data_IF_933502464673
#
_entry.id   IF_933502464673
#
_cell.length_a   1.000
_cell.length_b   1.000
_cell.length_c   1.000
_cell.angle_alpha   90.00
_cell.angle_beta   90.00
_cell.angle_gamma   90.00
#
_symmetry.space_group_name_H-M   'P 1'
#
loop_
_entity.id
_entity.type
_entity.pdbx_description
1 polymer ?
#
# COMPACT_ATOMS: atom_id res chain seq x y z
N UNK A 1 -35.06 -15.59 -17.10
CA UNK A 1 -33.93 -14.84 -16.98
C UNK A 1 -32.73 -15.16 -16.49
N UNK A 2 -31.86 -15.60 -17.51
CA UNK A 2 -30.42 -15.72 -16.89
C UNK A 2 -29.68 -14.89 -16.44
N UNK A 3 -29.24 -14.68 -14.75
CA UNK A 3 -29.20 -13.93 -14.35
C UNK A 3 -27.05 -14.12 -14.96
N UNK A 4 -27.32 -12.74 -15.50
CA UNK A 4 -25.90 -12.72 -15.86
C UNK A 4 -24.49 -12.50 -15.12
N UNK A 5 -23.72 -13.63 -15.03
CA UNK A 5 -22.92 -13.80 -14.01
C UNK A 5 -21.48 -13.27 -14.49
N UNK A 6 -21.56 -12.22 -15.41
CA UNK A 6 -20.69 -11.67 -16.01
C UNK A 6 -19.99 -10.48 -15.08
N UNK A 7 -20.99 -10.22 -14.84
CA UNK A 7 -20.93 -8.94 -13.78
C UNK A 7 -20.89 -9.17 -12.33
N UNK A 8 -20.78 -10.22 -11.72
CA UNK A 8 -21.16 -10.22 -10.60
C UNK A 8 -19.78 -10.83 -9.69
N UNK A 9 -18.99 -10.27 -9.07
CA UNK A 9 -18.10 -9.87 -8.13
C UNK A 9 -17.97 -11.38 -7.26
N UNK A 10 -17.24 -11.79 -7.60
CA UNK A 10 -16.96 -13.61 -6.91
C UNK A 10 -16.62 -12.85 -5.40
N UNK A 11 -16.98 -13.91 -4.71
CA UNK A 11 -17.02 -14.09 -3.26
C UNK A 11 -15.39 -14.20 -2.59
N UNK A 12 -14.86 -12.95 -2.79
CA UNK A 12 -13.26 -12.67 -2.11
C UNK A 12 -12.87 -12.03 -2.98
N UNK A 13 -12.29 -11.09 -3.39
CA UNK A 13 -10.81 -10.56 -4.21
C UNK A 13 -9.96 -9.45 -3.48
N UNK A 14 -8.69 -9.36 -4.18
CA UNK A 14 -8.32 -8.11 -3.78
C UNK A 14 -8.77 -6.84 -3.66
N UNK A 15 -8.74 -5.88 -2.74
CA UNK A 15 -8.92 -4.61 -3.30
C UNK A 15 -7.67 -3.49 -3.41
N UNK A 16 -7.38 -3.43 -4.37
CA UNK A 16 -6.30 -2.43 -4.84
C UNK A 16 -6.45 -1.03 -4.62
N UNK A 17 -5.72 -0.47 -3.67
CA UNK A 17 -5.71 0.81 -3.22
C UNK A 17 -4.77 1.80 -3.95
N UNK A 18 -4.83 2.76 -5.08
CA UNK A 18 -3.80 3.64 -5.33
C UNK A 18 -3.74 4.99 -6.18
N UNK A 19 -2.56 6.02 -6.05
CA UNK A 19 -3.10 6.89 -6.91
C UNK A 19 -2.17 6.91 -8.37
N UNK A 20 -3.24 7.40 -9.03
CA UNK A 20 -2.82 7.88 -10.38
C UNK A 20 -2.80 9.26 -10.97
N UNK A 21 -1.95 9.60 -11.13
CA UNK A 21 -1.26 11.50 -11.77
C UNK A 21 -1.32 11.30 -13.03
N UNK A 22 -2.07 12.57 -13.75
CA UNK A 22 -2.07 12.44 -15.24
C UNK A 22 -1.43 14.33 -15.41
N UNK A 23 -0.27 14.75 -16.22
CA UNK A 23 -0.36 15.70 -16.42
C UNK A 23 -0.86 16.94 -17.04
N UNK A 24 -0.91 18.28 -16.50
CA UNK A 24 -1.49 19.20 -16.89
C UNK A 24 -1.14 20.15 -17.86
N UNK A 25 -1.42 20.80 -18.62
CA UNK A 25 -0.73 22.29 -19.16
C UNK A 25 -1.09 23.50 -18.73
N UNK A 26 -2.38 23.55 -18.20
CA UNK A 26 -3.49 24.42 -17.70
C UNK A 26 -3.86 24.30 -16.22
N UNK A 27 -4.74 25.12 -16.46
CA UNK A 27 -4.79 25.39 -14.48
C UNK A 27 -6.69 25.31 -14.31
N UNK A 28 -7.13 25.35 -15.72
CA UNK A 28 -8.79 25.02 -15.77
C UNK A 28 -9.27 24.20 -15.32
N UNK A 29 -8.16 22.65 -15.23
CA UNK A 29 -9.14 21.52 -14.74
C UNK A 29 -9.18 21.28 -13.39
N UNK A 30 -10.15 20.98 -12.81
CA UNK A 30 -10.36 20.88 -11.36
C UNK A 30 -9.42 19.81 -10.80
N UNK A 31 -8.62 20.28 -9.37
CA UNK A 31 -7.97 19.55 -9.20
C UNK A 31 -6.06 19.69 -9.41
N UNK A 32 -6.23 20.40 -10.39
CA UNK A 32 -4.90 20.81 -10.51
C UNK A 32 -3.99 20.93 -9.95
N UNK A 33 -3.12 21.09 -9.97
CA UNK A 33 -1.66 21.60 -9.32
C UNK A 33 -0.62 21.09 -9.47
N UNK A 34 0.52 21.45 -8.92
CA UNK A 34 2.08 21.00 -8.28
C UNK A 34 2.09 20.05 -7.54
N UNK A 35 2.05 18.35 -8.40
CA UNK A 35 1.74 17.64 -6.86
C UNK A 35 3.14 16.20 -7.95
N UNK A 36 3.27 15.58 -7.56
CA UNK A 36 4.11 14.05 -7.65
C UNK A 36 3.12 13.48 -8.60
N UNK A 37 3.39 13.17 -10.03
CA UNK A 37 3.12 12.29 -10.61
C UNK A 37 3.76 11.23 -10.73
N UNK A 38 3.06 10.12 -10.28
CA UNK A 38 3.62 8.90 -10.48
C UNK A 38 4.26 8.44 -11.83
N UNK A 39 3.43 8.68 -12.60
CA UNK A 39 3.68 8.37 -14.35
C UNK A 39 5.33 8.82 -14.81
N UNK A 40 5.17 9.63 -14.59
CA UNK A 40 6.68 10.82 -14.83
C UNK A 40 7.97 10.72 -13.64
N UNK A 41 7.23 10.56 -12.44
CA UNK A 41 8.22 10.51 -11.28
C UNK A 41 8.60 11.54 -11.05
N UNK A 42 7.66 12.41 -11.40
CA UNK A 42 8.47 14.33 -10.66
C UNK A 42 6.90 14.61 -10.09
N UNK A 43 7.57 15.67 -9.10
CA UNK A 43 6.58 17.08 -9.03
C UNK A 43 6.00 17.81 -10.44
N UNK A 44 5.25 17.81 -10.82
CA UNK A 44 4.87 18.79 -12.06
C UNK A 44 3.29 19.36 -11.44
N UNK A 45 2.70 19.83 -12.72
CA UNK A 45 1.68 20.35 -12.43
C UNK A 45 0.73 19.03 -13.55
N UNK A 46 -0.33 18.89 -12.34
CA UNK A 46 -1.51 17.72 -12.90
C UNK A 46 -2.36 17.57 -12.43
N UNK A 47 -3.75 16.67 -12.65
CA UNK A 47 -3.90 16.04 -11.50
C UNK A 47 -4.14 14.55 -11.01
N UNK A 48 -4.44 14.01 -9.56
CA UNK A 48 -4.43 12.90 -9.00
C UNK A 48 -5.39 12.27 -8.88
N UNK A 49 -5.51 11.15 -8.98
CA UNK A 49 -7.13 10.50 -8.82
C UNK A 49 -6.47 9.24 -7.98
N UNK A 50 -7.20 9.61 -6.77
CA UNK A 50 -6.72 7.97 -5.89
C UNK A 50 -8.09 7.00 -6.21
N UNK A 51 -7.49 5.84 -6.30
CA UNK A 51 -8.65 4.20 -7.14
C UNK A 51 -8.66 3.19 -6.49
N UNK A 52 -9.67 2.67 -6.15
CA UNK A 52 -9.55 1.32 -5.60
C UNK A 52 -10.39 0.49 -7.26
N UNK A 53 -9.38 -1.03 -7.24
CA UNK A 53 -9.63 -1.60 -7.82
C UNK A 53 -9.59 -2.96 -7.06
N UNK A 54 -10.77 -3.34 -7.82
CA UNK A 54 -10.96 -4.53 -7.83
C UNK A 54 -10.54 -6.17 -8.08
N UNK A 55 -9.60 -6.64 -7.64
CA UNK A 55 -8.55 -8.01 -8.39
C UNK A 55 -9.25 -9.55 -7.85
N UNK A 56 -9.19 -10.09 -9.10
CA UNK A 56 -10.07 -11.83 -8.46
C UNK A 56 -8.92 -12.84 -9.01
N UNK A 57 -7.58 -12.39 -9.16
CA UNK A 57 -6.41 -13.06 -9.61
C UNK A 57 -6.40 -13.53 -10.59
N UNK A 58 -7.51 -12.56 -11.85
CA UNK A 58 -7.41 -12.84 -13.50
C UNK A 58 -7.53 -11.52 -13.97
N UNK A 59 -8.58 -11.04 -13.01
CA UNK A 59 -9.26 -9.47 -13.71
C UNK A 59 -8.89 -8.52 -12.74
N UNK A 60 -8.99 -7.35 -13.42
CA UNK A 60 -8.33 -5.98 -12.57
C UNK A 60 -10.20 -5.20 -12.78
N UNK A 61 -10.63 -4.66 -12.21
CA UNK A 61 -12.01 -4.03 -12.80
C UNK A 61 -11.55 -2.71 -11.76
N UNK A 62 -12.20 -1.25 -11.74
CA UNK A 62 -12.06 0.04 -11.68
C UNK A 62 -13.49 -0.11 -10.72
N UNK A 63 -13.46 0.40 -9.25
CA UNK A 63 -14.76 0.23 -8.67
C UNK A 63 -14.86 1.94 -8.25
N UNK A 64 -13.99 2.61 -7.82
CA UNK A 64 -14.20 3.62 -7.25
C UNK A 64 -12.89 4.62 -7.69
N UNK A 65 -13.26 5.71 -7.79
CA UNK A 65 -12.33 6.78 -8.28
C UNK A 65 -12.73 8.41 -7.97
N UNK A 66 -11.49 8.78 -6.82
CA UNK A 66 -11.86 10.38 -6.62
C UNK A 66 -10.64 11.35 -6.81
N UNK A 67 -10.55 12.64 -7.58
CA UNK A 67 -9.77 13.61 -8.10
C UNK A 67 -9.76 13.82 -6.30
N UNK A 68 -8.20 13.83 -6.01
CA UNK A 68 -7.86 14.69 -5.07
C UNK A 68 -7.29 16.44 -5.04
N UNK A 69 -7.84 17.25 -4.48
CA UNK A 69 -7.93 18.45 -4.69
C UNK A 69 -6.73 19.13 -4.12
N UNK A 70 -6.07 19.03 -4.36
CA UNK A 70 -4.85 20.18 -3.30
C UNK A 70 -5.23 21.14 -2.77
N UNK A 71 -4.68 21.70 -1.22
CA UNK A 71 -4.58 22.49 -1.09
C UNK A 71 -4.53 24.15 -1.88
N UNK A 72 -4.09 24.13 -2.54
CA UNK A 72 -3.58 25.35 -3.57
C UNK A 72 -4.97 25.71 -4.50
N UNK A 73 -5.35 24.50 -5.30
CA UNK A 73 -6.38 24.86 -6.30
C UNK A 73 -7.76 24.72 -5.09
N UNK A 74 -7.75 25.04 -4.15
CA UNK A 74 -9.20 24.91 -3.00
C UNK A 74 -9.16 27.11 -2.33
N UNK A 75 -10.58 27.60 -2.24
CA UNK A 75 -10.52 28.89 -1.86
C UNK A 75 -9.91 28.90 -0.51
N UNK A 76 -10.17 27.97 0.65
CA UNK A 76 -9.74 28.09 1.87
C UNK A 76 -8.82 27.43 2.29
N UNK A 77 -7.93 26.65 0.74
CA UNK A 77 -6.75 26.24 1.35
C UNK A 77 -6.70 24.69 1.65
N UNK A 78 -6.43 24.91 2.76
CA UNK A 78 -6.39 23.39 4.17
C UNK A 78 -7.76 23.51 5.14
N UNK A 79 -8.28 24.44 5.33
CA UNK A 79 -9.11 24.85 5.82
C UNK A 79 -10.86 24.96 5.29
N UNK A 80 -10.31 24.53 3.67
CA UNK A 80 -11.39 24.44 3.02
C UNK A 80 -11.94 22.67 3.74
N UNK A 81 -13.41 22.96 3.39
CA UNK A 81 -14.18 21.63 3.76
C UNK A 81 -14.09 20.48 2.91
N UNK A 82 -14.11 21.22 1.44
CA UNK A 82 -13.50 19.74 0.70
C UNK A 82 -11.57 19.37 0.26
N UNK A 83 -10.82 19.99 0.97
CA UNK A 83 -9.66 19.19 1.43
C UNK A 83 -9.56 17.94 2.26
N UNK A 84 -9.27 17.07 1.67
CA UNK A 84 -9.10 15.48 2.00
C UNK A 84 -8.13 14.90 1.53
N UNK A 85 -6.99 14.84 2.41
CA UNK A 85 -5.63 13.97 1.78
C UNK A 85 -6.02 12.74 1.41
N UNK A 86 -5.07 12.19 0.36
CA UNK A 86 -5.45 10.76 -0.19
C UNK A 86 -5.54 9.70 0.38
N UNK A 87 -4.85 9.45 1.64
CA UNK A 87 -5.13 8.57 2.77
C UNK A 87 -6.73 8.48 3.38
N UNK A 88 -7.18 9.83 3.42
CA UNK A 88 -8.62 10.47 3.96
C UNK A 88 -9.25 9.44 2.55
N UNK A 89 -9.43 10.27 1.59
CA UNK A 89 -10.18 9.55 0.05
C UNK A 89 -10.14 8.21 -0.06
N UNK A 90 -8.50 7.75 0.40
CA UNK A 90 -8.75 6.55 0.24
C UNK A 90 -9.89 5.62 1.36
N UNK A 91 -9.97 5.97 2.46
CA UNK A 91 -10.96 5.09 3.31
C UNK A 91 -11.91 5.01 2.65
N UNK A 92 -12.91 6.86 2.29
CA UNK A 92 -13.98 6.98 1.98
C UNK A 92 -14.35 5.70 0.64
N UNK A 93 -12.96 5.64 -0.14
CA UNK A 93 -13.54 4.69 -1.11
C UNK A 93 -13.18 3.18 -0.83
N UNK A 94 -12.80 2.78 -0.03
CA UNK A 94 -13.16 1.46 0.67
C UNK A 94 -13.80 1.03 1.55
N UNK A 95 -14.82 2.30 2.02
CA UNK A 95 -16.15 2.25 2.72
C UNK A 95 -17.66 2.58 2.24
N UNK A 96 -17.28 3.07 0.12
CA UNK A 96 -18.51 3.22 -0.17
C UNK A 96 -18.23 1.43 -0.60
N UNK A 97 -17.01 0.83 -1.06
CA UNK A 97 -16.95 -0.34 -1.29
C UNK A 97 -17.84 -1.42 -0.45
N UNK A 98 -17.22 -1.33 0.64
CA UNK A 98 -17.48 -1.93 2.25
C UNK A 98 -19.33 -1.88 1.94
N UNK A 99 -20.05 -0.05 1.86
CA UNK A 99 -21.36 -0.23 1.93
C UNK A 99 -22.06 -1.21 0.74
N UNK A 100 -21.38 -1.21 -0.71
CA UNK A 100 -21.79 -1.67 -1.80
C UNK A 100 -22.24 -3.26 -1.26
N UNK A 101 -21.89 -4.43 0.17
CA UNK A 101 -22.17 -5.14 0.49
C UNK A 101 -20.78 -5.74 -0.25
N UNK A 102 -19.80 -5.24 -0.85
CA UNK A 102 -18.52 -5.89 -1.15
C UNK A 102 -17.43 -6.04 -0.23
N UNK A 103 -16.96 -7.52 -0.23
CA UNK A 103 -16.14 -7.87 1.05
C UNK A 103 -14.85 -8.33 0.79
N UNK A 104 -13.67 -7.51 0.90
CA UNK A 104 -12.31 -7.90 0.21
C UNK A 104 -11.98 -8.49 0.94
N UNK A 105 -10.96 -9.83 0.67
CA UNK A 105 -9.99 -10.77 1.53
C UNK A 105 -9.16 -9.94 2.22
N UNK A 106 -8.79 -9.55 1.34
CA UNK A 106 -6.97 -8.66 1.29
C UNK A 106 -7.18 -7.16 0.79
N UNK A 107 -6.81 -6.01 1.65
CA UNK A 107 -6.54 -4.72 1.09
C UNK A 107 -4.84 -4.69 0.37
N UNK A 108 -4.67 -4.69 -0.56
CA UNK A 108 -3.16 -3.94 -1.46
C UNK A 108 -3.34 -3.12 -1.40
N UNK A 109 -1.77 -2.22 -0.73
CA UNK A 109 -1.37 -0.84 -0.78
C UNK A 109 0.08 -0.79 -0.93
N UNK A 110 0.18 0.58 -1.72
CA UNK A 110 1.61 0.87 -2.10
C UNK A 110 2.14 1.52 -0.61
N UNK A 111 3.50 1.28 -1.00
CA UNK A 111 4.15 2.34 0.28
C UNK A 111 3.99 3.95 0.58
N UNK A 112 3.31 4.43 -0.01
CA UNK A 112 2.57 5.80 0.20
C UNK A 112 2.24 5.69 1.61
N UNK A 113 0.58 4.58 0.87
CA UNK A 113 -0.42 4.45 2.09
C UNK A 113 0.27 3.58 3.44
N UNK A 114 1.23 2.43 2.86
CA UNK A 114 1.41 1.94 4.03
C UNK A 114 2.17 2.21 5.05
N UNK A 115 3.15 3.36 5.03
CA UNK A 115 3.46 4.08 5.59
C UNK A 115 2.93 5.34 6.56
N UNK A 116 1.75 5.16 6.44
CA UNK A 116 0.89 6.18 7.02
C UNK A 116 -0.05 5.68 7.98
N UNK A 117 0.41 5.83 9.30
CA UNK A 117 -0.26 4.79 10.39
C UNK A 117 -1.53 4.88 11.01
N UNK A 118 -2.06 6.24 10.38
CA UNK A 118 -3.75 6.80 10.81
C UNK A 118 -4.18 5.94 9.43
N UNK A 119 -4.01 5.95 8.21
CA UNK A 119 -4.35 4.74 7.22
C UNK A 119 -4.53 3.59 7.86
N UNK A 120 -3.42 2.89 8.25
CA UNK A 120 -3.31 1.25 8.61
C UNK A 120 -4.13 1.26 9.72
N UNK A 121 -4.56 1.97 10.71
CA UNK A 121 -5.25 1.88 11.86
C UNK A 121 -6.82 2.40 11.58
N UNK A 122 -6.84 3.04 10.44
CA UNK A 122 -8.36 3.08 9.83
C UNK A 122 -8.63 1.56 9.26
N UNK A 123 -7.85 1.03 8.66
CA UNK A 123 -8.11 -0.07 7.94
C UNK A 123 -8.22 -1.61 9.42
N UNK A 124 -7.51 -1.46 10.35
CA UNK A 124 -7.88 -2.73 11.50
C UNK A 124 -8.74 -1.86 11.85
N UNK A 125 -9.47 -0.67 12.40
CA UNK A 125 -10.69 -0.63 12.64
C UNK A 125 -11.41 -1.04 11.91
N UNK A 126 -11.20 -1.34 10.87
CA UNK A 126 -12.42 -1.89 10.08
C UNK A 126 -12.64 -3.53 9.70
N UNK A 127 -11.35 -3.86 10.15
CA UNK A 127 -11.28 -5.70 10.44
C UNK A 127 -10.89 -5.88 9.40
N UNK A 128 -9.93 -5.22 8.34
CA UNK A 128 -9.37 -5.47 7.29
C UNK A 128 -8.00 -5.83 6.73
N UNK A 129 -7.62 -6.64 6.27
CA UNK A 129 -6.57 -7.83 6.11
C UNK A 129 -5.99 -6.82 5.37
N UNK A 130 -4.83 -6.29 5.78
CA UNK A 130 -4.12 -5.54 4.61
C UNK A 130 -2.72 -6.17 3.75
N UNK A 131 -1.53 -6.01 2.83
CA UNK A 131 -0.54 -6.09 2.18
C UNK A 131 -0.38 -4.67 1.87
N UNK A 132 0.71 -4.17 3.16
CA UNK A 132 1.46 -2.75 2.48
C UNK A 132 2.74 -2.56 2.22
N UNK A 133 3.24 -1.84 1.24
CA UNK A 133 4.57 -1.61 1.31
C UNK A 133 5.25 -0.57 2.09
N UNK A 134 6.29 -1.11 3.00
CA UNK A 134 7.07 0.18 4.21
C UNK A 134 8.13 0.47 3.73
N UNK A 135 8.58 1.86 4.09
CA UNK A 135 9.80 2.24 3.48
C UNK A 135 11.25 1.63 4.39
N UNK A 136 12.09 2.09 3.80
CA UNK A 136 13.39 0.60 4.57
C UNK A 136 13.70 1.68 5.66
N UNK A 137 13.55 2.73 6.34
CA UNK A 137 13.45 3.54 7.62
C UNK A 137 12.88 3.54 8.44
N UNK A 138 11.72 2.64 7.80
CA UNK A 138 10.46 2.12 8.85
C UNK A 138 11.06 1.84 10.18
N UNK A 139 10.56 2.17 11.22
CA UNK A 139 11.38 1.37 12.56
C UNK A 139 10.21 0.72 13.13
N UNK A 140 10.58 -0.76 13.35
CA UNK A 140 10.30 -2.09 14.37
C UNK A 140 11.13 -2.06 15.33
N UNK A 141 9.77 -2.64 15.99
CA UNK A 141 10.46 -3.21 17.12
C UNK A 141 10.23 -4.73 17.33
N UNK A 142 11.53 -5.28 17.52
CA UNK A 142 11.62 -6.59 17.37
C UNK A 142 12.23 -7.12 19.31
N UNK A 143 11.64 -8.54 19.59
CA UNK A 143 12.30 -8.84 20.72
C UNK A 143 13.74 -9.93 20.27
N UNK A 144 14.49 -9.67 21.11
CA UNK A 144 15.76 -10.09 20.79
C UNK A 144 16.09 -11.84 21.70
N UNK A 145 17.00 -12.74 21.89
CA UNK A 145 17.33 -13.58 22.95
C UNK A 145 17.27 -12.70 24.35
N UNK A 146 16.83 -13.24 24.75
CA UNK A 146 16.86 -12.85 26.61
C UNK A 146 15.67 -11.93 26.85
N UNK A 147 14.40 -11.71 25.71
CA UNK A 147 13.24 -10.81 25.84
C UNK A 147 13.56 -9.36 25.64
N UNK A 148 14.64 -8.73 25.31
CA UNK A 148 15.03 -7.49 25.41
C UNK A 148 14.34 -6.63 23.80
N UNK A 149 13.55 -6.30 24.40
CA UNK A 149 12.93 -5.12 22.94
C UNK A 149 14.00 -4.27 22.23
N UNK A 150 14.24 -4.45 21.37
CA UNK A 150 15.20 -3.16 20.23
C UNK A 150 14.96 -2.88 19.23
N UNK A 151 14.13 -1.43 19.38
CA UNK A 151 13.91 -0.54 18.18
C UNK A 151 15.39 -0.29 16.89
N UNK A 152 14.69 -0.71 15.64
CA UNK A 152 15.76 -0.88 14.81
C UNK A 152 15.09 -0.17 13.05
N UNK A 153 15.44 -0.07 12.46
CA UNK A 153 15.43 0.29 11.19
C UNK A 153 14.99 -0.70 9.94
N UNK A 154 14.05 -0.98 9.23
CA UNK A 154 13.88 -2.34 8.46
C UNK A 154 15.29 -2.74 7.53
N UNK A 155 15.95 -1.72 6.98
CA UNK A 155 17.17 -1.57 6.25
C UNK A 155 18.13 -2.20 7.30
N UNK A 156 18.71 -1.91 8.38
CA UNK A 156 19.27 -1.94 9.51
C UNK A 156 19.14 -3.89 9.60
N UNK A 157 17.85 -3.98 10.10
CA UNK A 157 17.49 -5.18 10.51
C UNK A 157 17.88 -6.08 8.66
N UNK A 158 17.43 -5.98 7.87
CA UNK A 158 17.72 -6.66 6.54
C UNK A 158 19.34 -6.92 6.77
N UNK A 159 20.04 -5.83 6.81
CA UNK A 159 21.41 -6.38 6.98
C UNK A 159 22.19 -7.21 7.81
N UNK A 160 21.22 -7.25 8.87
CA UNK A 160 21.97 -7.86 10.39
C UNK A 160 21.69 -9.46 10.40
N UNK A 161 20.91 -9.75 9.28
CA UNK A 161 20.31 -11.25 8.86
C UNK A 161 21.08 -11.64 8.23
N UNK A 162 21.37 -13.48 8.61
CA UNK A 162 21.98 -14.10 8.44
C UNK A 162 21.25 -14.94 6.84
N UNK A 163 22.17 -15.54 6.62
CA UNK A 163 21.97 -16.50 5.02
C UNK A 163 20.69 -17.55 5.55
N UNK A 164 20.97 -18.32 6.47
CA UNK A 164 19.78 -18.90 7.32
C UNK A 164 17.96 -18.38 6.99
N UNK A 165 18.27 -17.07 7.22
CA UNK A 165 17.31 -16.51 7.56
C UNK A 165 16.06 -16.04 6.35
N UNK A 166 17.26 -16.35 5.25
CA UNK A 166 16.47 -15.97 4.08
C UNK A 166 15.60 -17.31 3.07
N UNK A 167 14.44 -17.31 2.63
CA UNK A 167 14.60 -18.35 1.68
C UNK A 167 14.16 -17.74 0.58
N UNK A 168 15.03 -18.90 -0.71
CA UNK A 168 14.84 -18.51 -1.50
C UNK A 168 13.63 -19.25 -2.21
N UNK A 169 13.07 -18.07 -3.30
CA UNK A 169 11.55 -18.23 -3.82
C UNK A 169 11.68 -18.16 -5.45
N UNK A 170 11.24 -19.20 -6.15
CA UNK A 170 10.68 -18.91 -7.46
C UNK A 170 9.66 -18.36 -7.89
N UNK A 171 9.38 -17.55 -8.41
CA UNK A 171 8.38 -17.21 -8.72
C UNK A 171 7.81 -17.34 -10.55
N UNK A 172 6.94 -18.33 -10.58
CA UNK A 172 6.23 -18.52 -12.35
C UNK A 172 5.53 -17.53 -12.55
N UNK A 173 6.43 -16.46 -12.42
CA UNK A 173 5.73 -15.46 -13.69
C UNK A 173 5.94 -15.92 -15.25
N UNK A 174 5.47 -14.47 -16.12
CA UNK A 174 5.64 -14.89 -17.99
C UNK A 174 6.96 -14.89 -18.12
N UNK A 175 8.03 -14.27 -17.11
CA UNK A 175 9.70 -14.68 -16.87
C UNK A 175 9.68 -14.97 -15.72
N UNK A 176 10.49 -16.38 -15.37
CA UNK A 176 11.15 -16.93 -14.13
C UNK A 176 11.73 -15.97 -13.43
N UNK A 177 11.60 -15.61 -11.74
CA UNK A 177 12.17 -14.24 -11.20
C UNK A 177 12.26 -14.68 -9.99
N UNK A 178 13.74 -15.39 -9.26
CA UNK A 178 14.14 -15.81 -8.34
C UNK A 178 14.30 -14.54 -7.28
N UNK A 179 13.66 -14.77 -5.64
CA UNK A 179 13.79 -13.49 -4.88
C UNK A 179 14.31 -14.37 -3.64
N UNK A 180 14.48 -13.77 -2.55
CA UNK A 180 15.27 -14.08 -1.48
C UNK A 180 14.10 -13.11 -0.47
N UNK A 181 13.31 -14.24 0.82
CA UNK A 181 12.11 -13.76 1.43
C UNK A 181 12.20 -13.58 2.49
N UNK A 182 12.58 -12.98 3.63
CA UNK A 182 12.73 -13.34 5.37
C UNK A 182 11.23 -12.65 5.62
N UNK A 183 10.90 -13.36 6.56
CA UNK A 183 9.41 -13.14 7.63
C UNK A 183 10.03 -13.51 8.46
N UNK A 184 9.60 -12.22 9.41
CA UNK A 184 9.58 -12.34 10.75
C UNK A 184 8.01 -11.58 11.36
N UNK A 185 8.07 -11.28 12.81
CA UNK A 185 7.29 -11.18 13.59
C UNK A 185 8.01 -9.68 14.42
N UNK A 186 6.95 -8.57 13.97
CA UNK A 186 7.66 -7.27 14.91
C UNK A 186 6.35 -6.46 15.42
N UNK A 187 6.77 -5.83 16.25
CA UNK A 187 5.96 -4.06 16.38
C UNK A 187 6.08 -3.26 15.05
N UNK A 188 5.55 -2.71 15.11
CA UNK A 188 5.52 -1.35 14.27
C UNK A 188 5.06 -0.41 15.32
N UNK A 189 5.72 0.46 16.08
CA UNK A 189 5.67 2.17 16.23
C UNK A 189 4.23 2.52 16.12
N UNK A 190 3.62 2.83 17.07
CA UNK A 190 1.64 3.50 17.14
C UNK A 190 0.90 2.42 16.24
N UNK A 191 1.38 0.88 15.99
CA UNK A 191 0.33 0.51 15.96
C UNK A 191 0.30 -0.69 16.64
N UNK A 192 -0.92 -1.35 17.00
CA UNK A 192 -1.40 -2.42 18.02
C UNK A 192 -1.04 -3.60 17.67
N UNK A 193 0.19 -4.35 18.25
CA UNK A 193 0.50 -5.76 18.53
C UNK A 193 1.33 -6.16 17.38
N UNK A 194 2.07 -7.48 17.74
CA UNK A 194 2.78 -8.02 16.59
C UNK A 194 2.02 -8.56 15.27
N UNK A 195 2.85 -8.33 14.15
CA UNK A 195 2.49 -8.48 12.96
C UNK A 195 3.53 -9.47 11.89
N UNK A 196 3.30 -10.03 10.91
CA UNK A 196 4.11 -10.46 10.54
C UNK A 196 4.86 -9.52 8.97
N UNK A 197 5.83 -9.19 8.72
CA UNK A 197 6.71 -8.89 8.91
C UNK A 197 7.47 -9.26 7.09
N UNK A 198 7.71 -8.84 6.02
CA UNK A 198 8.32 -9.56 4.55
C UNK A 198 9.69 -8.52 4.51
N UNK A 199 10.38 -9.03 4.31
CA UNK A 199 11.57 -8.16 3.37
C UNK A 199 11.88 -9.43 2.21
N UNK A 200 11.55 -8.61 1.04
CA UNK A 200 12.06 -8.99 -0.38
C UNK A 200 13.21 -8.56 -1.10
N UNK A 201 13.85 -9.38 -1.74
CA UNK A 201 14.94 -9.03 -2.42
C UNK A 201 15.38 -10.02 -3.50
N UNK A 202 15.92 -9.08 -4.88
CA UNK A 202 16.40 -9.76 -6.17
C UNK A 202 17.74 -10.45 -5.91
N UNK A 203 18.30 -10.83 -5.01
CA UNK A 203 19.96 -11.33 -4.79
C UNK A 203 19.75 -12.28 -3.69
N UNK A 204 20.48 -12.73 -3.61
CA UNK A 204 21.24 -13.46 -1.98
C UNK A 204 22.21 -12.70 -0.96
N UNK A 205 22.01 -11.77 -1.45
CA UNK A 205 22.67 -10.89 -0.03
C UNK A 205 22.55 -9.44 -0.60
N UNK A 206 22.32 -8.53 0.82
CA UNK A 206 21.78 -7.13 0.70
C UNK A 206 22.89 -6.37 -0.38
N UNK A 207 24.06 -6.78 -0.13
CA UNK A 207 25.54 -5.99 -0.91
C UNK A 207 25.21 -6.21 -2.43
N UNK A 208 24.27 -7.36 -2.93
CA UNK A 208 24.25 -7.27 -4.16
C UNK A 208 23.06 -7.11 -4.97
N UNK A 209 22.20 -7.10 -3.74
CA UNK A 209 20.74 -6.53 -4.03
C UNK A 209 20.47 -5.26 -4.76
N UNK A 210 20.05 -4.79 -5.83
CA UNK A 210 19.49 -3.65 -6.27
C UNK A 210 18.04 -3.32 -5.86
N UNK A 211 17.34 -4.49 -5.86
CA UNK A 211 15.76 -3.68 -5.50
C UNK A 211 15.81 -4.85 -4.37
N UNK A 212 15.14 -4.05 -2.76
CA UNK A 212 14.51 -4.65 -1.75
C UNK A 212 13.40 -4.18 -1.13
N UNK A 213 12.41 -4.49 -1.49
CA UNK A 213 10.99 -4.29 -0.37
C UNK A 213 10.56 -5.08 0.73
N UNK A 214 10.05 -4.31 1.28
CA UNK A 214 9.60 -4.40 2.58
C UNK A 214 8.09 -4.53 2.61
N UNK A 215 7.76 -5.23 3.49
CA UNK A 215 6.08 -5.67 3.60
C UNK A 215 5.64 -5.74 4.85
N UNK A 216 4.35 -5.21 5.08
CA UNK A 216 3.25 -5.04 6.14
C UNK A 216 2.37 -6.61 5.89
N UNK A 217 2.40 -7.44 6.36
CA UNK A 217 1.33 -8.57 6.00
C UNK A 217 0.27 -8.86 7.59
N UNK A 218 -0.54 -7.53 7.63
CA UNK A 218 -1.82 -7.11 8.61
C UNK A 218 -2.56 -8.30 7.84
N UNK A 219 -2.59 -9.83 8.75
CA UNK A 219 -3.90 -10.70 8.57
C UNK A 219 -4.87 -10.85 9.70
N UNK A 220 -4.71 -10.15 10.43
CA UNK A 220 -5.92 -9.97 11.65
C UNK A 220 -7.41 -9.86 11.11
#
# INVERSE_FOLDING_TARGET
>A
MNQCRQTQIPRGFSLIVDDSGHRKSGNLTAGVGRQYLGEIGKTDNGIVAVTTHLYDGKKSVPLDREIYQPASSLAEGKEDKEFKKKPEIAIDLIDRSLTRGYRPKIVLIDAGYGNNTNFLKALEERKLKYLGGLAKNRKVIIEKEGGVEETIQLEQLAKSLSEKDWEKITLNLDKEKTVWVAVFRAKISQLEGERNLAIVMNASSMEKATEVDYWDLNAK
#
